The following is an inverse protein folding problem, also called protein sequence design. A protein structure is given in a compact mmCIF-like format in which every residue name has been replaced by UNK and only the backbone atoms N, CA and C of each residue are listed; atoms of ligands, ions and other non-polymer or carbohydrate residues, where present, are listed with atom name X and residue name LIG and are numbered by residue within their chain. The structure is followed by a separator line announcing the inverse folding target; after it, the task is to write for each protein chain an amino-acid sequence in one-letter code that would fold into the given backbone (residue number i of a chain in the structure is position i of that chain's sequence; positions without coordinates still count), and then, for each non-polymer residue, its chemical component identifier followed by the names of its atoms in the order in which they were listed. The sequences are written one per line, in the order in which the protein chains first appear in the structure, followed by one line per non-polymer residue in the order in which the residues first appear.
data_IF_178188504919
#
_entry.id   IF_178188504919
#
_cell.length_a   1.000
_cell.length_b   1.000
_cell.length_c   1.000
_cell.angle_alpha   90.00
_cell.angle_beta   90.00
_cell.angle_gamma   90.00
#
_symmetry.space_group_name_H-M   'P 1'
#
loop_
_entity.id
_entity.type
_entity.pdbx_description
1 polymer ?
#
# COMPACT_ATOMS: atom_id res chain seq x y z
N UNK A 1 -5.14 -20.66 18.60
CA UNK A 1 -5.63 -19.51 18.59
C UNK A 1 -5.57 -18.78 17.53
N UNK A 2 -4.98 -17.29 17.61
CA UNK A 2 -4.73 -16.67 16.90
C UNK A 2 -3.93 -17.39 15.22
N UNK A 3 -3.30 -18.52 15.17
CA UNK A 3 -2.99 -19.03 14.05
C UNK A 3 -3.78 -19.47 13.30
N UNK A 4 -4.62 -20.08 13.76
CA UNK A 4 -5.72 -20.61 13.38
C UNK A 4 -6.97 -19.86 12.73
N UNK A 5 -7.30 -19.39 13.55
CA UNK A 5 -7.95 -17.59 12.98
C UNK A 5 -7.41 -16.90 11.57
N UNK A 6 -6.23 -16.49 11.63
CA UNK A 6 -5.71 -15.75 10.28
C UNK A 6 -5.92 -17.17 9.31
N UNK A 7 -5.46 -18.32 9.21
CA UNK A 7 -5.11 -19.26 8.69
C UNK A 7 -7.40 -19.71 8.00
N UNK A 8 -8.12 -19.05 8.68
CA UNK A 8 -9.37 -19.48 8.65
C UNK A 8 -10.19 -17.99 7.75
N UNK A 9 -9.85 -16.87 8.04
CA UNK A 9 -10.08 -15.80 7.70
C UNK A 9 -9.18 -15.38 6.01
N UNK A 10 -8.30 -15.48 6.13
CA UNK A 10 -7.80 -14.83 4.98
C UNK A 10 -8.13 -15.66 3.89
N UNK A 11 -8.01 -17.02 4.21
CA UNK A 11 -8.60 -17.68 2.74
C UNK A 11 -10.20 -16.67 2.24
N UNK A 12 -10.98 -16.89 3.40
CA UNK A 12 -12.62 -16.77 3.20
C UNK A 12 -12.71 -15.40 2.66
N UNK A 13 -11.26 -14.14 3.38
CA UNK A 13 -11.86 -12.53 2.79
C UNK A 13 -10.99 -12.45 1.31
N UNK A 14 -10.38 -13.42 0.59
CA UNK A 14 -9.75 -13.35 -0.49
C UNK A 14 -9.03 -12.16 -1.15
N UNK A 15 -8.06 -11.59 -0.23
CA UNK A 15 -7.79 -10.22 -0.14
C UNK A 15 -6.10 -10.65 -0.35
N UNK A 16 -6.40 -10.30 -1.66
CA UNK A 16 -4.52 -10.49 -1.92
C UNK A 16 -3.55 -9.44 -1.29
N UNK A 17 -3.79 -8.57 -0.93
CA UNK A 17 -3.63 -7.00 -0.31
C UNK A 17 -3.38 -7.98 1.75
N UNK A 18 -4.37 -8.53 2.34
CA UNK A 18 -4.15 -9.27 3.60
C UNK A 18 -3.01 -10.05 3.43
N UNK A 19 -2.99 -10.94 2.63
CA UNK A 19 -1.81 -12.23 2.26
C UNK A 19 -0.37 -11.55 2.31
N UNK A 20 -0.45 -10.47 1.56
CA UNK A 20 1.00 -9.74 1.11
C UNK A 20 1.51 -8.65 2.96
N UNK A 21 0.25 -8.01 3.25
CA UNK A 21 0.64 -7.63 4.50
C UNK A 21 0.94 -8.25 5.47
N UNK A 22 0.59 -9.63 5.96
CA UNK A 22 0.43 -10.67 6.87
C UNK A 22 2.44 -11.45 6.03
N UNK A 23 2.83 -11.40 5.19
CA UNK A 23 3.48 -12.00 4.93
C UNK A 23 5.03 -10.70 4.80
N UNK A 24 4.80 -9.30 5.02
CA UNK A 24 5.25 -8.70 5.26
C UNK A 24 6.02 -8.44 6.74
N UNK A 25 4.44 -8.40 7.62
CA UNK A 25 4.69 -8.42 8.92
C UNK A 25 4.98 -9.51 9.85
N UNK A 26 5.01 -10.68 9.02
CA UNK A 26 5.92 -11.56 9.81
C UNK A 26 6.95 -11.86 9.45
N UNK A 27 7.40 -11.57 8.48
CA UNK A 27 8.64 -11.59 7.67
C UNK A 27 10.05 -10.18 8.51
N UNK A 28 8.83 -9.25 9.11
CA UNK A 28 9.65 -8.69 9.83
C UNK A 28 10.00 -9.09 10.98
N UNK A 29 8.85 -9.18 11.50
CA UNK A 29 8.89 -9.73 13.29
C UNK A 29 10.16 -10.86 13.78
N UNK A 30 9.94 -12.04 12.61
CA UNK A 30 10.88 -13.21 12.59
C UNK A 30 12.06 -12.19 12.38
N UNK A 31 12.80 -11.23 11.39
CA UNK A 31 13.76 -10.80 11.23
C UNK A 31 14.34 -10.16 12.82
N UNK A 32 13.29 -9.42 13.32
CA UNK A 32 13.55 -8.70 14.64
C UNK A 32 14.16 -9.79 15.52
N UNK A 33 13.37 -10.67 15.70
CA UNK A 33 13.51 -11.79 16.68
C UNK A 33 15.01 -12.51 16.74
N UNK A 34 15.35 -12.96 15.44
CA UNK A 34 16.30 -13.44 15.43
C UNK A 34 17.81 -12.62 14.92
N UNK A 35 17.72 -11.15 14.97
CA UNK A 35 18.90 -10.28 15.16
C UNK A 35 19.34 -10.38 13.92
N UNK A 36 18.65 -10.27 12.52
CA UNK A 36 18.88 -10.64 11.07
C UNK A 36 19.61 -9.49 10.90
N UNK A 37 19.98 -8.30 11.38
CA UNK A 37 21.26 -7.38 10.92
C UNK A 37 22.37 -7.70 11.18
N UNK A 38 22.96 -8.77 12.22
CA UNK A 38 24.57 -9.18 12.40
C UNK A 38 24.67 -10.28 11.77
N UNK A 39 23.63 -11.30 11.50
CA UNK A 39 23.51 -12.64 10.30
C UNK A 39 23.84 -11.80 9.50
N UNK A 40 22.73 -11.21 8.76
CA UNK A 40 23.12 -10.69 7.44
C UNK A 40 24.25 -10.14 6.97
N UNK A 41 24.47 -9.01 8.18
CA UNK A 41 25.77 -8.46 7.58
C UNK A 41 27.34 -9.48 7.58
N UNK A 42 26.98 -10.83 8.35
CA UNK A 42 28.36 -11.72 7.99
C UNK A 42 27.66 -12.57 7.41
N UNK A 43 27.11 -12.77 6.17
CA UNK A 43 26.38 -13.52 5.70
C UNK A 43 26.81 -12.66 4.50
N UNK A 44 26.56 -11.59 4.06
CA UNK A 44 26.89 -10.83 3.19
C UNK A 44 28.28 -10.48 2.90
N UNK A 45 28.68 -10.38 3.67
CA UNK A 45 30.31 -10.52 3.92
C UNK A 45 31.18 -11.30 3.08
N UNK A 46 30.52 -12.78 3.52
CA UNK A 46 30.94 -14.36 3.10
C UNK A 46 30.32 -14.19 1.39
N UNK A 47 29.51 -14.12 1.28
CA UNK A 47 28.54 -14.25 -0.04
C UNK A 47 28.26 -13.51 -0.95
N UNK A 48 28.68 -12.38 -0.94
CA UNK A 48 28.30 -10.96 -1.42
C UNK A 48 28.02 -10.81 -2.76
N UNK A 49 28.42 -11.77 -3.98
CA UNK A 49 28.88 -12.27 -5.02
C UNK A 49 26.97 -13.25 -5.62
N UNK A 50 27.30 -14.07 -4.41
CA UNK A 50 26.03 -15.25 -4.94
C UNK A 50 24.85 -14.39 -4.06
N UNK A 51 24.95 -13.61 -3.28
CA UNK A 51 24.00 -12.86 -2.78
C UNK A 51 23.16 -11.51 -3.48
N UNK A 52 23.86 -10.72 -4.30
CA UNK A 52 23.42 -9.97 -5.71
C UNK A 52 22.58 -10.65 -6.30
N UNK A 53 23.66 -12.17 -6.88
CA UNK A 53 22.80 -12.54 -7.91
C UNK A 53 21.47 -13.97 -7.41
N UNK A 54 21.42 -13.86 -6.23
CA UNK A 54 19.89 -14.30 -5.55
C UNK A 54 19.21 -13.18 -5.72
N UNK A 55 19.40 -11.80 -5.26
CA UNK A 55 18.31 -10.73 -4.97
C UNK A 55 17.70 -10.38 -6.77
N UNK A 56 18.76 -10.50 -7.87
CA UNK A 56 18.61 -10.62 -8.71
C UNK A 56 17.33 -11.35 -9.72
N UNK A 57 17.68 -12.65 -9.43
CA UNK A 57 17.02 -13.52 -9.84
C UNK A 57 15.77 -13.95 -9.05
N UNK A 58 15.65 -13.38 -7.51
CA UNK A 58 14.33 -13.25 -6.62
C UNK A 58 13.56 -11.69 -7.24
N UNK A 59 14.23 -11.03 -7.38
CA UNK A 59 13.39 -9.92 -8.19
C UNK A 59 12.82 -10.01 -9.51
N UNK A 60 13.71 -10.81 -10.33
CA UNK A 60 12.78 -10.98 -11.96
C UNK A 60 11.79 -12.07 -11.49
N UNK A 61 12.20 -13.18 -10.79
CA UNK A 61 10.80 -13.97 -10.14
C UNK A 61 9.59 -12.88 -9.66
N UNK A 62 9.78 -11.67 -9.02
CA UNK A 62 8.76 -11.41 -8.22
C UNK A 62 8.01 -10.47 -9.06
N UNK A 63 8.53 -9.90 -10.65
CA UNK A 63 8.38 -8.90 -11.35
C UNK A 63 7.27 -10.30 -12.34
N UNK A 64 8.06 -11.18 -12.83
CA UNK A 64 7.01 -12.17 -13.20
C UNK A 64 5.60 -12.68 -12.61
N UNK A 65 5.74 -12.83 -11.63
CA UNK A 65 4.89 -13.65 -10.79
C UNK A 65 3.75 -12.11 -10.96
N UNK A 66 4.40 -11.18 -10.51
CA UNK A 66 3.35 -9.61 -10.29
C UNK A 66 2.74 -9.68 -11.73
N UNK A 67 3.32 -9.78 -12.52
CA UNK A 67 2.85 -9.55 -14.08
C UNK A 67 1.93 -10.40 -14.38
N UNK A 68 2.05 -11.54 -13.83
CA UNK A 68 1.03 -12.74 -13.97
C UNK A 68 -0.21 -12.64 -13.82
N UNK A 69 -0.09 -12.28 -12.04
CA UNK A 69 -1.00 -11.92 -11.52
C UNK A 69 -1.80 -10.48 -11.83
N UNK A 70 -0.89 -9.53 -12.11
CA UNK A 70 -1.98 -8.40 -13.37
C UNK A 70 -2.65 -8.75 -14.41
N UNK A 71 -2.08 -9.68 -14.75
CA UNK A 71 -2.87 -10.14 -16.30
C UNK A 71 -3.86 -10.52 -15.59
N UNK A 72 -4.29 -11.31 -14.42
CA UNK A 72 -5.18 -12.47 -14.35
C UNK A 72 -6.53 -11.49 -13.66
N UNK A 73 -6.71 -10.19 -13.69
CA UNK A 73 -7.53 -9.64 -13.13
C UNK A 73 -7.42 -8.04 -13.59
N UNK A 74 -6.82 -7.78 -14.73
CA UNK A 74 -6.05 -6.50 -15.62
C UNK A 74 -7.38 -5.88 -15.59
N UNK A 75 -8.73 -5.75 -15.71
CA UNK A 75 -9.85 -4.88 -16.19
C UNK A 75 -9.80 -3.68 -14.59
N UNK A 76 -9.74 -5.13 -13.02
CA UNK A 76 -9.67 -4.63 -11.71
C UNK A 76 -8.66 -3.63 -11.68
N UNK A 77 -7.15 -3.94 -11.77
CA UNK A 77 -6.09 -3.16 -11.66
C UNK A 77 -5.94 -2.55 -12.59
N UNK A 78 -6.12 -2.22 -13.69
CA UNK A 78 -6.58 -0.57 -14.61
C UNK A 78 -7.62 0.62 -13.65
N UNK A 79 -8.36 -0.31 -13.30
CA UNK A 79 -9.68 0.70 -12.52
C UNK A 79 -8.65 1.29 -11.40
N UNK A 80 -7.96 0.67 -10.66
CA UNK A 80 -7.25 1.18 -9.39
C UNK A 80 -6.20 2.10 -9.70
N UNK A 81 -5.33 1.86 -11.05
CA UNK A 81 -4.39 2.60 -11.84
C UNK A 81 -4.90 3.91 -12.41
N UNK A 82 -5.96 4.04 -13.41
CA UNK A 82 -6.73 5.15 -13.59
C UNK A 82 -7.65 5.54 -12.10
N UNK A 83 -7.95 5.26 -11.09
CA UNK A 83 -8.25 6.08 -9.84
C UNK A 83 -7.44 7.00 -9.47
N UNK A 84 -6.17 6.12 -9.11
CA UNK A 84 -4.69 6.82 -8.70
C UNK A 84 -4.33 7.69 -9.65
N UNK A 85 -4.00 7.25 -10.59
CA UNK A 85 -4.06 8.64 -11.90
C UNK A 85 -4.99 10.09 -11.54
N UNK A 86 -6.00 9.85 -11.70
CA UNK A 86 -7.30 11.02 -11.38
C UNK A 86 -6.88 11.41 -9.95
N UNK A 87 -6.84 10.56 -9.31
CA UNK A 87 -6.34 11.14 -7.91
C UNK A 87 -5.39 12.29 -7.37
N UNK A 88 -3.94 11.54 -8.16
CA UNK A 88 -2.50 12.31 -8.13
C UNK A 88 -3.11 13.63 -9.25
N UNK A 89 -3.87 14.05 -9.86
CA UNK A 89 -4.37 14.94 -10.40
C UNK A 89 -4.92 16.04 -9.69
N UNK A 90 -5.99 15.46 -8.78
CA UNK A 90 -7.05 16.17 -8.06
C UNK A 90 -5.71 16.60 -7.27
N UNK A 91 -5.10 15.77 -6.15
CA UNK A 91 -3.57 16.37 -5.59
C UNK A 91 -3.04 16.98 -5.83
N UNK A 92 -3.05 17.18 -7.17
CA UNK A 92 -1.58 18.70 -7.59
C UNK A 92 -2.21 19.54 -7.78
N UNK A 93 -4.08 19.76 -7.43
CA UNK A 93 -4.61 20.94 -7.72
C UNK A 93 -4.15 21.80 -6.19
N UNK A 94 -4.30 21.01 -5.19
CA UNK A 94 -4.30 21.19 -3.80
C UNK A 94 -3.08 20.37 -3.20
N UNK A 95 -1.73 20.34 -3.07
CA UNK A 95 -1.46 19.85 -2.31
C UNK A 95 -0.74 19.88 -0.96
N UNK A 96 -0.92 21.34 -0.61
CA UNK A 96 -0.78 22.04 0.59
C UNK A 96 -1.85 21.45 1.53
N UNK A 97 -3.03 22.05 1.27
CA UNK A 97 -4.09 22.22 2.22
C UNK A 97 -5.12 21.03 1.77
N UNK A 98 -5.14 20.25 0.49
CA UNK A 98 -5.64 19.13 -0.13
C UNK A 98 -7.34 19.84 -0.15
N UNK A 99 -8.37 19.32 -0.56
CA UNK A 99 -9.57 19.46 -0.82
C UNK A 99 -10.71 19.85 -0.18
N UNK A 100 -10.65 19.16 1.52
CA UNK A 100 -11.21 18.96 2.56
C UNK A 100 -11.89 17.96 2.99
N UNK A 101 -12.17 17.35 4.36
CA UNK A 101 -12.77 16.49 4.84
C UNK A 101 -13.60 16.53 4.12
N UNK A 102 -13.84 14.48 3.84
CA UNK A 102 -15.03 13.76 2.66
C UNK A 102 -15.25 14.19 1.68
N UNK A 103 -14.24 15.11 0.94
CA UNK A 103 -14.63 16.33 -0.30
C UNK A 103 -13.84 14.88 -1.52
N UNK A 104 -13.76 13.99 -1.18
CA UNK A 104 -13.33 13.17 -2.25
C UNK A 104 -13.72 12.94 -3.57
N UNK A 105 -14.57 12.75 -3.32
CA UNK A 105 -15.81 12.42 -4.25
C UNK A 105 -15.94 13.46 -4.89
N UNK A 106 -16.06 14.64 -5.11
CA UNK A 106 -16.31 16.09 -5.38
C UNK A 106 -14.44 16.20 -6.41
N UNK A 107 -13.91 16.53 -5.61
CA UNK A 107 -12.84 16.57 -6.18
C UNK A 107 -11.61 15.57 -7.13
N UNK A 108 -12.43 14.28 -6.99
CA UNK A 108 -12.06 13.04 -7.89
C UNK A 108 -12.48 13.20 -9.01
N UNK A 109 -13.93 13.51 -9.02
CA UNK A 109 -15.09 13.92 -9.92
C UNK A 109 -14.45 15.15 -11.49
N UNK A 110 -14.17 16.43 -10.04
CA UNK A 110 -13.90 17.02 -10.86
C UNK A 110 -12.42 16.87 -11.61
N UNK A 111 -11.86 15.89 -10.82
CA UNK A 111 -10.31 15.90 -11.75
C UNK A 111 -10.50 15.38 -12.80
N UNK A 112 -11.66 13.97 -12.95
CA UNK A 112 -11.94 13.13 -13.78
C UNK A 112 -12.24 13.81 -15.46
N UNK A 113 -13.66 14.92 -14.62
CA UNK A 113 -14.07 15.79 -15.72
C UNK A 113 -13.54 16.11 -16.16
N UNK A 114 -12.54 16.58 -15.76
CA UNK A 114 -11.11 17.95 -16.45
C UNK A 114 -10.55 16.72 -17.33
N UNK A 115 -9.88 15.39 -16.87
CA UNK A 115 -9.33 14.79 -17.69
C UNK A 115 -9.66 14.28 -18.86
N UNK A 116 -11.61 13.84 -19.42
CA UNK A 116 -12.38 13.37 -20.17
C UNK A 116 -11.99 14.72 -21.08
N UNK A 117 -12.50 15.58 -20.71
CA UNK A 117 -12.51 17.45 -21.11
C UNK A 117 -11.26 17.58 -22.12
N UNK A 118 -9.82 17.67 -21.78
CA UNK A 118 -8.91 17.50 -22.70
C UNK A 118 -8.44 16.24 -24.06
N UNK A 119 -9.79 15.13 -23.68
CA UNK A 119 -9.29 14.55 -25.11
C UNK A 119 -8.48 13.38 -25.37
N UNK A 120 -6.94 13.55 -24.12
CA UNK A 120 -6.30 12.77 -24.26
C UNK A 120 -6.52 11.27 -23.45
N UNK A 121 -7.24 10.60 -23.58
CA UNK A 121 -7.25 9.06 -22.88
C UNK A 121 -7.43 8.22 -23.80
N UNK A 122 -7.22 6.94 -22.88
CA UNK A 122 -7.38 5.87 -24.05
C UNK A 122 -8.63 4.99 -23.71
N UNK A 123 -9.11 4.15 -24.58
CA UNK A 123 -10.29 3.27 -24.46
C UNK A 123 -10.65 2.12 -23.55
N UNK A 124 -9.18 1.99 -22.84
CA UNK A 124 -8.63 1.27 -21.50
C UNK A 124 -9.74 1.63 -20.51
N UNK A 125 -8.87 3.55 -20.47
CA UNK A 125 -9.49 4.14 -19.06
C UNK A 125 -10.80 5.17 -19.08
N UNK A 126 -11.66 4.73 -20.71
CA UNK A 126 -12.69 4.96 -20.49
C UNK A 126 -13.98 4.25 -19.88
N UNK A 127 -13.32 2.43 -20.17
CA UNK A 127 -14.08 1.24 -19.69
C UNK A 127 -14.01 1.40 -18.56
N UNK A 128 -13.06 1.76 -17.82
CA UNK A 128 -12.78 1.53 -16.03
C UNK A 128 -12.90 2.95 -15.60
N UNK A 129 -13.47 3.90 -16.28
CA UNK A 129 -14.12 5.26 -15.47
C UNK A 129 -15.53 5.06 -14.45
N UNK A 130 -15.52 6.12 -13.83
CA UNK A 130 -16.70 5.06 -12.64
C UNK A 130 -16.71 6.42 -11.70
N UNK A 131 -17.29 6.50 -10.43
CA UNK A 131 -17.95 7.38 -9.24
C UNK A 131 -17.51 6.63 -8.55
N UNK A 132 -15.98 6.38 -7.97
CA UNK A 132 -15.62 5.51 -6.61
C UNK A 132 -15.88 6.51 -5.15
N UNK A 133 -16.41 6.37 -4.28
CA UNK A 133 -16.46 6.90 -2.96
C UNK A 133 -15.13 6.76 -2.15
N UNK A 134 -13.97 5.81 -2.54
CA UNK A 134 -13.00 5.82 -1.95
C UNK A 134 -12.20 5.61 -2.80
N UNK A 135 -10.76 5.91 -3.06
CA UNK A 135 -9.70 6.01 -3.38
C UNK A 135 -9.02 4.73 -3.90
N UNK A 136 -9.77 3.62 -2.93
CA UNK A 136 -8.47 2.39 -2.30
C UNK A 136 -7.11 1.86 -2.02
N UNK A 137 -6.47 3.43 -1.52
CA UNK A 137 -5.40 3.92 -1.44
C UNK A 137 -5.54 5.11 -0.22
N UNK A 138 -5.33 4.89 1.51
CA UNK A 138 -5.84 5.69 2.33
C UNK A 138 -4.97 6.58 1.92
N UNK A 139 -3.57 6.72 1.84
CA UNK A 139 -2.49 7.69 1.52
C UNK A 139 -2.63 8.70 0.45
N UNK A 140 -3.46 8.45 -0.76
CA UNK A 140 -4.29 9.11 -1.46
C UNK A 140 -5.02 10.31 -0.92
N UNK A 141 -6.17 8.97 -0.32
CA UNK A 141 -7.13 10.13 -0.05
C UNK A 141 -6.72 10.93 1.53
N UNK A 142 -6.24 10.40 2.08
CA UNK A 142 -5.33 11.66 3.03
C UNK A 142 -4.55 12.35 2.90
N UNK A 143 -4.24 12.26 1.07
CA UNK A 143 -3.20 13.25 0.34
C UNK A 143 -4.06 14.50 0.16
N UNK A 144 -5.29 13.60 -0.79
CA UNK A 144 -6.51 14.35 -1.36
C UNK A 144 -7.06 15.13 -0.39
N UNK A 145 -7.60 14.67 0.64
CA UNK A 145 -8.53 15.79 2.00
C UNK A 145 -7.61 16.55 2.72
N UNK A 146 -6.49 16.56 2.98
CA UNK A 146 -5.61 17.08 3.79
C UNK A 146 -4.45 17.45 3.73
N UNK A 147 -4.09 17.66 2.02
CA UNK A 147 -2.57 17.54 1.45
C UNK A 147 -1.55 16.70 1.84
N UNK A 148 -0.51 16.65 1.07
CA UNK A 148 0.88 15.91 0.88
C UNK A 148 1.51 16.58 2.83
N UNK A 149 1.15 17.84 3.21
CA UNK A 149 2.19 17.95 4.47
C UNK A 149 1.51 17.47 5.27
N UNK A 150 0.19 17.18 5.62
CA UNK A 150 -0.42 16.18 6.85
C UNK A 150 -0.25 14.90 6.59
N UNK A 151 -0.13 14.29 5.49
CA UNK A 151 0.44 12.73 5.21
C UNK A 151 2.07 12.83 5.78
N UNK A 152 2.41 13.20 5.40
CA UNK A 152 3.81 13.49 5.73
C UNK A 152 4.27 13.43 7.31
N UNK A 153 3.39 13.96 8.08
CA UNK A 153 3.57 14.64 9.37
C UNK A 153 2.76 13.26 10.06
N UNK A 154 1.68 12.72 9.62
CA UNK A 154 1.09 11.17 10.11
C UNK A 154 2.38 10.31 9.97
N UNK A 155 2.37 10.11 8.89
CA UNK A 155 3.66 9.09 8.55
C UNK A 155 4.90 8.95 9.19
N UNK A 156 5.44 10.80 9.97
CA UNK A 156 6.48 10.74 10.58
C UNK A 156 6.15 10.26 11.64
N UNK A 157 5.02 10.52 12.45
CA UNK A 157 4.56 10.02 14.01
C UNK A 157 4.22 8.50 13.50
N UNK A 158 3.80 7.84 13.22
CA UNK A 158 3.33 6.32 12.56
C UNK A 158 5.29 5.64 12.83
N UNK A 159 6.04 6.48 11.68
CA UNK A 159 7.60 5.54 11.80
C UNK A 159 8.67 6.12 13.30
N UNK A 160 8.14 7.40 13.85
CA UNK A 160 8.37 7.50 15.34
C UNK A 160 8.00 6.65 15.92
N UNK A 161 6.59 6.01 16.34
CA UNK A 161 6.25 5.38 17.09
C UNK A 161 6.64 3.80 16.81
N UNK A 162 7.07 3.29 15.61
CA UNK A 162 7.65 2.00 15.62
C UNK A 162 9.23 1.80 15.76
N UNK A 163 9.95 3.05 15.61
CA UNK A 163 10.57 2.80 15.97
C UNK A 163 11.18 2.70 17.65
N UNK A 164 10.11 3.63 18.24
CA UNK A 164 10.47 3.84 19.49
C UNK A 164 9.64 1.95 19.86
N UNK A 165 8.84 1.41 19.47
CA UNK A 165 8.66 0.77 19.87
C UNK A 165 9.19 -0.72 19.79
N UNK A 166 9.76 -0.53 18.92
CA UNK A 166 11.30 -1.69 18.11
C UNK A 166 12.41 -1.50 19.47
N UNK A 167 12.93 -0.21 19.80
CA UNK A 167 13.55 -0.08 20.48
C UNK A 167 13.71 -0.68 22.07
N UNK A 168 12.11 -0.13 22.34
CA UNK A 168 11.13 -1.12 23.45
C UNK A 168 11.35 -2.57 23.72
N UNK A 169 11.39 -3.48 22.35
CA UNK A 169 11.15 -4.82 22.36
C UNK A 169 9.82 -4.83 21.70
N UNK A 170 8.88 -4.13 21.73
CA UNK A 170 7.47 -4.50 21.42
C UNK A 170 7.21 -4.88 19.72
N UNK A 171 7.99 -5.90 19.44
CA UNK A 171 8.09 -6.10 18.01
C UNK A 171 6.74 -6.64 17.35
N UNK A 172 5.88 -7.26 18.32
CA UNK A 172 4.36 -7.57 17.94
C UNK A 172 3.69 -6.45 17.77
N UNK A 173 3.51 -5.54 18.49
CA UNK A 173 2.92 -4.54 18.06
C UNK A 173 3.05 -3.37 16.92
N UNK A 174 4.65 -3.39 16.28
CA UNK A 174 5.07 -2.95 15.20
C UNK A 174 4.81 -3.53 13.83
N UNK A 175 4.62 -5.03 14.66
CA UNK A 175 4.18 -6.24 13.28
C UNK A 175 2.75 -5.70 12.93
N UNK A 176 1.98 -5.99 14.16
CA UNK A 176 0.43 -5.50 13.97
C UNK A 176 0.19 -3.87 12.99
N UNK A 177 1.07 -2.84 13.45
CA UNK A 177 1.14 -1.58 12.52
C UNK A 177 1.60 -1.76 11.05
N UNK A 178 2.63 -2.40 11.12
CA UNK A 178 3.39 -2.27 9.22
C UNK A 178 2.02 -3.12 8.98
N UNK A 179 1.76 -4.48 9.39
CA UNK A 179 0.20 -5.14 8.71
C UNK A 179 -0.49 -4.20 8.52
N UNK A 180 -0.93 -3.23 9.51
CA UNK A 180 -2.17 -2.09 8.60
C UNK A 180 -1.86 -0.86 7.96
N UNK A 181 0.07 -0.75 7.49
CA UNK A 181 0.21 -0.03 6.78
C UNK A 181 -0.05 -0.32 5.37
N UNK A 182 0.49 -1.68 5.28
CA UNK A 182 0.89 -2.49 4.32
C UNK A 182 -0.94 -2.41 3.28
N UNK A 183 -1.66 -2.82 4.53
CA UNK A 183 -2.81 -3.15 3.96
C UNK A 183 -3.76 -2.03 3.15
N UNK A 184 -3.84 -0.71 4.60
CA UNK A 184 -4.20 0.44 3.79
C UNK A 184 -3.66 0.94 2.32
N UNK A 185 -2.61 0.43 2.08
CA UNK A 185 -2.15 0.97 0.74
C UNK A 185 -2.91 0.04 -0.66
N UNK A 186 -3.82 -0.86 -0.43
CA UNK A 186 -4.64 -1.15 -1.58
C UNK A 186 -6.03 -1.55 -0.83
N UNK A 187 -6.58 -1.34 -0.21
CA UNK A 187 -7.93 -1.45 0.69
C UNK A 187 -7.82 0.23 1.69
N UNK A 188 -9.45 0.21 1.94
CA UNK A 188 -9.65 1.63 3.04
C UNK A 188 -10.01 1.01 4.43
N UNK A 189 -9.19 0.28 4.94
CA UNK A 189 -9.79 0.23 6.67
C UNK A 189 -10.09 1.49 7.73
N UNK A 190 -9.62 2.37 6.94
CA UNK A 190 -10.23 4.00 7.64
C UNK A 190 -11.44 4.04 7.62
N UNK A 191 -12.19 3.78 6.51
CA UNK A 191 -13.74 4.32 5.68
C UNK A 191 -14.86 3.59 6.66
N UNK A 192 -14.70 2.03 6.52
CA UNK A 192 -15.45 0.74 7.06
C UNK A 192 -15.97 1.22 9.25
N UNK A 193 -16.50 1.31 8.89
CA UNK A 193 -17.34 1.74 10.38
C UNK A 193 -17.54 0.68 11.51
N UNK A 194 -16.74 -0.57 10.91
CA UNK A 194 -17.24 -1.62 11.65
C UNK A 194 -15.44 -2.00 12.45
N UNK A 195 -15.05 -1.79 13.51
CA UNK A 195 -14.58 -3.27 14.48
C UNK A 195 -15.16 -3.09 15.43
#
# INVERSE_FOLDING_TARGET
GVMLLILCVLPAGMSRSAWIAAAISGTWVYGMRVSWGSKLKEFGRKYKKRLVLACIAGSVIIIVAGYALFQLKATSANGRLFMWKISSMAIAESPVIGHGTGNFVSAYGRAQENYFANGEFSETEELVAGSPEYAFNEYLQVAMEYGIPFLLVVSLVIAFCLWKGSSEGRIGICGGVISFLVFSFSSYPMQIPGF
#
